data_IF_548304488930
#
_entry.id   IF_548304488930
#
_cell.length_a   1.000
_cell.length_b   1.000
_cell.length_c   1.000
_cell.angle_alpha   90.00
_cell.angle_beta   90.00
_cell.angle_gamma   90.00
#
_symmetry.space_group_name_H-M   'P 1'
#
loop_
_entity.id
_entity.type
_entity.pdbx_description
1 polymer ?
#
# COMPACT_ATOMS: atom_id res chain seq x y z
N UNK A 1 -9.72 -1.16 -10.31
CA UNK A 1 -9.90 -3.10 -9.99
C UNK A 1 -10.95 -2.84 -8.71
N UNK A 2 -11.63 -3.90 -8.48
CA UNK A 2 -12.66 -4.07 -7.89
C UNK A 2 -12.27 -4.57 -6.41
N UNK A 3 -10.51 -4.60 -6.14
CA UNK A 3 -9.97 -4.79 -4.50
C UNK A 3 -10.24 -3.26 -4.04
N UNK A 4 -10.13 -2.16 -5.07
CA UNK A 4 -10.48 -0.65 -4.74
C UNK A 4 -11.77 0.04 -4.12
N UNK A 5 -12.71 -1.21 -4.36
CA UNK A 5 -14.27 -0.94 -3.34
C UNK A 5 -14.24 -1.40 -2.27
N UNK A 6 -14.52 -0.26 -1.21
CA UNK A 6 -14.95 -0.56 0.34
C UNK A 6 -15.10 -2.40 0.35
N UNK A 7 -16.49 -2.34 0.05
CA UNK A 7 -17.40 -3.48 0.02
C UNK A 7 -17.24 -4.66 -1.18
N UNK A 8 -15.99 -4.86 -1.04
CA UNK A 8 -15.38 -6.10 -1.92
C UNK A 8 -15.41 -7.35 -1.63
N UNK A 9 -16.11 -8.01 -2.41
CA UNK A 9 -16.71 -9.33 -1.74
C UNK A 9 -14.97 -10.38 -2.29
N UNK A 10 -14.07 -10.09 -3.18
CA UNK A 10 -13.67 -10.81 -3.88
C UNK A 10 -12.17 -11.09 -2.29
N UNK A 11 -11.97 -12.10 -2.30
CA UNK A 11 -10.69 -12.64 -1.06
C UNK A 11 -9.70 -11.42 -1.56
N UNK A 12 -8.70 -11.36 -0.23
CA UNK A 12 -7.45 -10.93 -0.53
C UNK A 12 -6.33 -11.64 -0.99
N UNK A 13 -6.24 -12.36 -1.77
CA UNK A 13 -6.28 -13.54 -2.54
C UNK A 13 -6.20 -12.89 -4.00
N UNK A 14 -7.73 -13.10 -3.96
CA UNK A 14 -8.12 -12.49 -5.39
C UNK A 14 -8.01 -11.17 -5.75
N UNK A 15 -8.24 -10.20 -4.67
CA UNK A 15 -7.21 -9.08 -5.55
C UNK A 15 -5.69 -8.67 -5.11
N UNK A 16 -5.25 -9.62 -4.86
CA UNK A 16 -3.69 -10.03 -5.16
C UNK A 16 -3.44 -9.65 -6.77
N UNK A 17 -4.45 -11.14 -6.76
CA UNK A 17 -4.18 -11.45 -8.33
C UNK A 17 -4.94 -10.64 -9.30
N UNK A 18 -6.04 -9.80 -9.28
CA UNK A 18 -6.30 -8.78 -9.50
C UNK A 18 -5.30 -7.75 -9.70
N UNK A 19 -4.95 -6.96 -8.80
CA UNK A 19 -3.24 -6.13 -9.12
C UNK A 19 -2.57 -7.03 -10.06
N UNK A 20 -1.87 -8.17 -9.93
CA UNK A 20 -1.45 -8.37 -10.95
C UNK A 20 -1.41 -8.53 -11.95
N UNK A 21 -3.10 -8.97 -12.62
CA UNK A 21 -3.44 -9.01 -13.87
C UNK A 21 -2.87 -7.32 -14.01
N UNK A 22 -3.39 -6.36 -13.23
CA UNK A 22 -3.38 -4.93 -13.90
C UNK A 22 -1.99 -4.45 -14.06
N UNK A 23 -1.50 -5.21 -13.00
CA UNK A 23 0.18 -4.25 -13.13
C UNK A 23 1.03 -5.97 -13.29
N UNK A 24 1.24 -6.62 -14.51
CA UNK A 24 2.67 -7.32 -14.52
C UNK A 24 3.52 -7.45 -14.19
N UNK A 25 4.15 -6.31 -14.21
CA UNK A 25 5.41 -5.97 -13.68
C UNK A 25 5.79 -5.94 -11.94
N UNK A 26 4.65 -5.28 -11.52
CA UNK A 26 4.95 -5.84 -10.11
C UNK A 26 4.39 -7.25 -9.48
N UNK A 27 4.20 -7.82 -10.18
CA UNK A 27 3.68 -9.47 -10.01
C UNK A 27 5.17 -9.80 -10.18
N UNK A 28 6.04 -9.72 -11.56
CA UNK A 28 7.31 -9.97 -11.67
C UNK A 28 8.39 -9.43 -10.64
N UNK A 29 8.38 -8.17 -10.44
CA UNK A 29 9.09 -7.95 -8.96
C UNK A 29 9.07 -8.99 -7.54
N UNK A 30 7.64 -9.06 -7.59
CA UNK A 30 7.06 -9.44 -6.55
C UNK A 30 7.67 -10.75 -6.21
N UNK A 31 7.62 -11.74 -7.48
CA UNK A 31 8.12 -13.11 -7.55
C UNK A 31 9.71 -13.27 -7.45
N UNK A 32 10.40 -12.39 -8.11
CA UNK A 32 12.00 -12.46 -8.02
C UNK A 32 12.41 -11.92 -6.38
N UNK A 33 11.58 -11.02 -6.14
CA UNK A 33 12.19 -10.51 -4.61
C UNK A 33 11.76 -11.22 -3.17
N UNK A 34 10.42 -11.92 -3.46
CA UNK A 34 10.05 -12.69 -2.54
C UNK A 34 9.20 -12.00 -1.60
N UNK A 35 9.19 -12.57 -0.48
CA UNK A 35 8.40 -12.26 0.78
C UNK A 35 8.06 -10.65 0.94
N UNK A 36 9.10 -10.08 1.02
CA UNK A 36 8.78 -8.25 1.15
C UNK A 36 8.36 -8.11 0.41
N UNK A 37 8.26 -8.26 -1.19
CA UNK A 37 7.54 -7.41 -1.65
C UNK A 37 6.04 -7.71 -2.16
N UNK A 38 5.71 -8.97 -1.54
CA UNK A 38 4.74 -9.69 -2.06
C UNK A 38 3.58 -9.28 -0.38
N UNK A 39 4.16 -8.73 0.17
CA UNK A 39 3.29 -8.18 2.13
C UNK A 39 3.07 -7.08 1.38
N UNK A 40 4.59 -6.16 0.57
CA UNK A 40 4.15 -4.74 0.81
C UNK A 40 3.05 -4.69 -0.58
N UNK A 41 2.97 -5.52 -1.32
CA UNK A 41 1.52 -5.51 -2.61
C UNK A 41 0.34 -6.05 -2.29
N UNK A 42 0.14 -6.90 -0.95
CA UNK A 42 -0.91 -7.23 -0.06
C UNK A 42 -1.42 -5.91 0.21
N UNK A 43 -0.35 -4.76 1.16
CA UNK A 43 -1.15 -3.49 1.23
C UNK A 43 -1.90 -2.65 0.40
N UNK A 44 -1.70 -2.87 -0.58
CA UNK A 44 -2.54 -2.15 -1.46
C UNK A 44 -3.69 -2.63 -1.93
N UNK A 45 -3.87 -3.77 -1.82
CA UNK A 45 -5.08 -4.21 -1.90
C UNK A 45 -5.91 -4.15 -0.52
N UNK A 46 -5.64 -4.44 0.52
CA UNK A 46 -6.28 -4.03 1.98
C UNK A 46 -6.95 -2.85 2.03
N UNK A 47 -5.89 -2.01 2.16
CA UNK A 47 -5.98 -0.36 1.56
C UNK A 47 -6.46 0.29 0.05
N UNK A 48 -6.85 -0.13 -1.16
CA UNK A 48 -7.54 -0.28 -2.12
C UNK A 48 -6.58 0.98 -2.65
N UNK A 49 -5.34 1.13 -2.76
CA UNK A 49 -4.23 1.71 -3.56
C UNK A 49 -4.16 1.22 -4.78
N UNK A 50 -3.86 1.66 -5.60
CA UNK A 50 -3.19 1.12 -6.77
C UNK A 50 -1.78 1.51 -6.84
N UNK A 51 -1.24 0.81 -7.82
CA UNK A 51 0.82 0.80 -7.75
C UNK A 51 0.55 2.13 -9.00
N UNK A 52 -0.22 2.90 -9.33
CA UNK A 52 0.08 4.48 -9.83
C UNK A 52 1.10 5.00 -9.33
N UNK A 53 1.64 6.37 -9.71
CA UNK A 53 2.91 7.11 -8.72
C UNK A 53 1.69 7.63 -7.70
N UNK A 54 0.47 7.63 -7.94
CA UNK A 54 -0.28 8.72 -6.76
C UNK A 54 -0.82 7.45 -6.08
N UNK A 55 -0.85 6.38 -6.23
CA UNK A 55 -1.18 5.10 -5.61
C UNK A 55 -0.43 4.84 -4.32
N UNK A 56 0.89 4.77 -4.84
CA UNK A 56 2.28 4.38 -3.84
C UNK A 56 2.09 5.77 -2.89
N UNK A 57 1.90 7.26 -3.66
CA UNK A 57 2.16 7.71 -2.36
C UNK A 57 1.00 8.18 -1.43
N UNK A 58 -0.23 7.75 -1.84
CA UNK A 58 -1.30 7.44 -0.82
C UNK A 58 -1.57 6.12 -0.45
N UNK A 59 -0.56 5.13 -0.29
CA UNK A 59 -0.27 3.93 0.29
C UNK A 59 1.02 4.35 1.47
N UNK A 60 1.63 5.06 1.65
CA UNK A 60 2.57 5.66 2.40
C UNK A 60 1.99 6.02 4.25
N UNK A 61 1.25 6.65 4.40
CA UNK A 61 0.67 6.84 5.45
C UNK A 61 0.17 5.54 5.71
N UNK A 62 -0.64 4.91 5.45
CA UNK A 62 -1.35 3.21 5.81
C UNK A 62 0.17 2.85 6.13
N UNK A 63 1.00 2.33 5.53
CA UNK A 63 2.43 1.85 5.79
C UNK A 63 2.78 2.19 7.27
N UNK A 64 3.06 3.16 7.26
CA UNK A 64 3.18 4.17 8.16
C UNK A 64 2.86 3.86 9.64
N UNK A 65 1.49 4.23 9.78
CA UNK A 65 0.31 4.31 10.80
C UNK A 65 -0.27 3.15 10.85
N UNK A 66 -0.69 2.56 9.84
CA UNK A 66 -1.95 1.69 9.61
C UNK A 66 -1.84 -0.07 9.81
N UNK A 67 -0.50 -0.32 9.82
CA UNK A 67 0.83 -1.48 9.73
C UNK A 67 1.43 -1.79 10.74
N UNK A 68 1.62 -3.20 11.28
CA UNK A 68 2.78 -3.53 11.97
C UNK A 68 4.21 -3.23 11.57
N UNK A 69 4.67 -2.58 10.66
CA UNK A 69 5.78 -2.90 9.80
C UNK A 69 6.60 -2.30 10.79
N UNK A 70 7.99 -3.03 10.81
CA UNK A 70 8.85 -2.61 11.52
C UNK A 70 9.89 -1.68 10.96
N UNK A 71 10.71 -1.04 11.38
CA UNK A 71 11.79 0.06 10.93
C UNK A 71 12.91 -1.01 9.72
N UNK A 72 13.02 -2.17 10.77
CA UNK A 72 13.84 -3.04 9.98
C UNK A 72 12.95 -3.45 8.43
N UNK A 73 12.00 -3.89 8.39
CA UNK A 73 11.73 -4.33 6.98
C UNK A 73 11.39 -2.91 5.96
N UNK A 74 11.20 -1.86 6.68
CA UNK A 74 10.65 -0.42 6.36
C UNK A 74 12.58 0.16 5.40
N UNK A 75 13.38 -0.04 6.29
CA UNK A 75 14.84 0.01 5.38
C UNK A 75 14.71 -0.89 4.55
N UNK A 76 14.78 -2.43 4.95
CA UNK A 76 15.19 -3.39 4.00
C UNK A 76 14.84 -3.25 2.78
N UNK A 77 13.50 -2.80 2.78
CA UNK A 77 12.52 -2.70 1.30
C UNK A 77 13.23 -1.24 1.17
N UNK A 78 13.29 -0.04 1.32
CA UNK A 78 13.65 1.11 1.13
C UNK A 78 15.01 0.91 0.41
N UNK A 79 16.17 -0.24 0.97
CA UNK A 79 17.29 -0.30 0.48
C UNK A 79 17.28 -1.08 -1.10
N UNK A 80 16.69 -1.39 -1.54
CA UNK A 80 16.18 -2.29 -2.50
C UNK A 80 16.89 -1.05 -4.17
N UNK A 81 17.87 -1.53 -5.17
CA UNK A 81 17.77 -0.41 -5.73
C UNK A 81 17.11 -0.23 -6.67
N UNK A 82 16.08 -1.53 -6.76
CA UNK A 82 14.66 -1.38 -7.71
C UNK A 82 13.69 -0.62 -6.88
N UNK A 83 13.51 -0.34 -5.91
CA UNK A 83 12.96 0.68 -5.33
C UNK A 83 13.53 2.09 -5.09
N UNK A 84 14.97 2.02 -5.04
CA UNK A 84 15.73 3.31 -5.15
C UNK A 84 15.59 3.68 -6.38
N UNK A 85 15.24 2.70 -7.54
CA UNK A 85 14.84 3.48 -9.22
C UNK A 85 13.59 4.23 -8.96
N UNK A 86 12.68 3.11 -8.75
CA UNK A 86 11.45 3.30 -9.12
C UNK A 86 11.17 4.87 -8.40
N UNK A 87 11.62 5.13 -7.25
CA UNK A 87 11.73 6.32 -6.09
C UNK A 87 12.53 7.45 -7.10
N UNK A 88 13.28 7.24 -7.74
CA UNK A 88 14.02 8.45 -8.52
C UNK A 88 12.88 8.74 -9.80
N UNK A 89 12.20 7.84 -10.22
CA UNK A 89 11.50 7.97 -11.48
C UNK A 89 10.27 8.80 -11.10
N UNK A 90 9.92 8.22 -10.06
CA UNK A 90 8.91 8.87 -9.49
C UNK A 90 8.63 10.91 -9.07
N UNK A 91 10.48 10.76 -8.70
CA UNK A 91 10.89 12.24 -8.61
C UNK A 91 10.63 13.08 -9.92
N UNK A 92 11.51 12.16 -10.92
CA UNK A 92 11.92 12.96 -12.49
C UNK A 92 10.64 13.69 -12.96
N UNK A 93 9.10 12.10 -12.66
CA UNK A 93 7.98 12.45 -13.63
C UNK A 93 7.11 13.48 -12.36
N UNK A 94 7.40 13.97 -11.25
CA UNK A 94 7.20 15.38 -10.61
C UNK A 94 7.74 16.49 -11.04
N UNK A 95 8.82 16.52 -11.65
CA UNK A 95 9.23 17.31 -12.70
C UNK A 95 10.68 17.86 -11.57
N UNK A 96 11.45 16.71 -11.34
CA UNK A 96 12.63 16.70 -10.10
C UNK A 96 12.21 16.89 -8.87
N UNK A 97 13.28 17.26 -7.92
CA UNK A 97 13.28 16.63 -6.48
C UNK A 97 12.62 18.15 -5.78
N UNK A 98 13.47 19.21 -6.19
CA UNK A 98 12.49 20.24 -5.37
C UNK A 98 11.28 20.68 -5.92
N UNK A 99 10.78 20.38 -6.95
CA UNK A 99 9.01 20.27 -7.15
C UNK A 99 8.33 19.36 -6.25
N UNK A 100 9.14 18.07 -6.03
CA UNK A 100 8.29 16.92 -5.33
C UNK A 100 8.78 17.48 -3.82
N UNK A 101 9.74 17.82 -3.73
CA UNK A 101 9.78 18.13 -2.15
C UNK A 101 8.41 19.27 -1.79
N UNK A 102 8.57 20.06 -2.56
CA UNK A 102 7.35 21.33 -2.40
C UNK A 102 6.52 20.86 -2.68
N UNK A 103 5.77 20.02 -3.77
CA UNK A 103 4.49 19.51 -3.53
C UNK A 103 4.06 18.47 -2.13
N UNK A 104 5.32 17.66 -2.14
CA UNK A 104 4.95 16.67 -0.73
C UNK A 104 4.41 18.01 0.58
N UNK A 105 5.34 19.00 1.07
CA UNK A 105 5.24 19.65 1.74
C UNK A 105 3.70 20.43 2.01
N UNK A 106 3.24 20.83 0.84
CA UNK A 106 1.89 22.04 0.50
C UNK A 106 0.75 20.90 0.52
N UNK A 107 0.88 19.97 -0.48
CA UNK A 107 -0.42 18.97 -0.77
C UNK A 107 -0.42 17.61 -0.18
N UNK A 108 0.78 16.83 -0.33
CA UNK A 108 0.91 15.23 0.00
C UNK A 108 0.85 15.55 2.04
N UNK A 109 1.24 15.98 2.73
CA UNK A 109 1.76 16.35 3.85
C UNK A 109 0.23 16.34 4.88
N UNK A 110 -0.30 17.52 4.65
CA UNK A 110 -1.54 17.80 4.99
C UNK A 110 -2.44 17.12 4.33
N UNK A 111 -2.92 15.81 3.46
CA UNK A 111 -3.28 14.80 3.02
C UNK A 111 -2.87 13.73 3.65
N UNK A 112 -1.69 13.51 4.39
CA UNK A 112 -1.11 12.24 4.63
C UNK A 112 -2.38 12.29 6.51
N UNK A 113 -1.87 13.97 6.75
CA UNK A 113 -2.46 14.10 8.12
C UNK A 113 -3.88 13.69 8.60
N UNK A 114 -4.55 13.95 7.05
CA UNK A 114 -6.54 13.80 6.89
C UNK A 114 -6.52 12.26 6.96
N UNK A 115 -5.74 11.76 5.91
CA UNK A 115 -6.15 9.89 5.80
C UNK A 115 -5.53 9.65 7.20
N UNK A 116 -4.40 10.01 8.07
CA UNK A 116 -4.63 9.43 9.26
C UNK A 116 -5.40 9.50 10.69
N UNK A 117 -6.04 10.95 10.75
CA UNK A 117 -7.14 11.16 11.10
C UNK A 117 -8.39 10.47 11.23
N UNK A 118 -8.84 10.55 10.00
CA UNK A 118 -10.14 10.11 9.27
C UNK A 118 -10.14 8.53 8.99
N UNK A 119 -9.00 8.16 8.95
CA UNK A 119 -9.26 6.69 8.30
C UNK A 119 -7.73 5.64 8.87
N UNK A 120 -6.98 5.80 9.32
CA UNK A 120 -6.01 5.19 10.21
C UNK A 120 -6.48 5.31 11.33
N UNK A 121 -6.20 6.25 11.92
CA UNK A 121 -6.81 6.38 13.33
C UNK A 121 -7.75 5.56 14.32
N UNK A 122 -8.70 5.15 13.06
CA UNK A 122 -10.03 4.75 13.76
C UNK A 122 -10.43 3.37 13.38
N UNK A 123 -8.67 2.77 13.00
CA UNK A 123 -8.58 1.65 13.16
C UNK A 123 -8.94 0.53 14.11
N UNK A 124 -9.62 -0.61 14.06
CA UNK A 124 -9.74 -1.09 15.54
C UNK A 124 -7.85 -1.74 15.98
N UNK A 125 -7.62 -2.30 15.00
CA UNK A 125 -6.26 -2.95 14.71
C UNK A 125 -5.26 -2.86 13.81
N UNK A 126 -3.73 -3.22 14.37
CA UNK A 126 -3.15 -2.64 12.90
C UNK A 126 -3.07 -3.99 12.14
N UNK A 127 -2.60 -3.51 10.71
CA UNK A 127 -2.76 -4.84 9.78
C UNK A 127 -1.25 -5.42 9.76
N UNK A 128 -1.32 -6.58 9.87
CA UNK A 128 -0.01 -7.28 10.00
C UNK A 128 1.08 -7.67 9.55
N UNK A 129 1.77 -6.79 8.95
CA UNK A 129 1.86 -6.52 7.51
C UNK A 129 2.94 -7.71 7.11
N UNK A 130 4.24 -8.19 7.52
CA UNK A 130 4.62 -9.56 7.44
C UNK A 130 4.50 -10.78 8.15
N UNK A 131 2.96 -10.75 8.46
CA UNK A 131 2.08 -11.96 9.60
C UNK A 131 1.02 -12.41 9.03
N UNK A 132 0.59 -11.98 7.36
CA UNK A 132 -0.80 -12.49 6.84
C UNK A 132 -0.57 -13.72 7.02
N UNK A 133 -1.79 -14.78 7.17
CA UNK A 133 -1.81 -16.01 7.06
C UNK A 133 -2.52 -16.51 6.41
N UNK A 134 -2.77 -17.80 5.31
CA UNK A 134 -3.64 -18.61 4.66
C UNK A 134 -5.02 -18.13 4.87
N UNK A 135 -5.49 -18.26 6.04
CA UNK A 135 -6.91 -17.61 6.35
C UNK A 135 -7.14 -16.57 6.04
N UNK A 136 -6.32 -15.32 6.24
CA UNK A 136 -6.42 -13.98 6.22
C UNK A 136 -6.80 -14.09 4.42
N UNK A 137 -5.78 -14.84 3.52
CA UNK A 137 -5.66 -14.19 2.06
C UNK A 137 -7.01 -15.21 1.55
N UNK A 138 -7.38 -16.55 2.51
CA UNK A 138 -8.99 -16.90 1.87
C UNK A 138 -10.01 -16.00 2.09
N UNK A 139 -10.14 -14.59 2.69
CA UNK A 139 -11.01 -14.23 3.64
C UNK A 139 -11.38 -12.82 2.87
N UNK A 140 -12.69 -12.49 2.58
CA UNK A 140 -12.97 -11.33 1.67
C UNK A 140 -12.70 -10.09 2.31
N UNK A 141 -12.34 -9.04 1.31
CA UNK A 141 -12.20 -8.14 1.77
C UNK A 141 -12.95 -7.21 2.46
N UNK A 142 -13.87 -7.23 2.31
CA UNK A 142 -14.83 -6.19 3.16
C UNK A 142 -15.20 -6.74 4.42
N UNK A 143 -15.32 -8.37 4.81
CA UNK A 143 -14.76 -8.94 5.98
C UNK A 143 -13.80 -8.45 6.43
N UNK A 144 -12.58 -8.23 5.92
CA UNK A 144 -11.20 -8.26 6.51
C UNK A 144 -11.05 -6.63 6.96
N UNK A 145 -11.57 -5.97 5.97
CA UNK A 145 -12.05 -4.68 6.40
C UNK A 145 -12.83 -4.08 7.11
N UNK A 146 -13.94 -4.67 7.48
CA UNK A 146 -14.93 -4.99 9.04
C UNK A 146 -14.02 -5.08 10.63
N UNK A 147 -13.35 -5.98 10.03
CA UNK A 147 -12.51 -6.62 11.33
C UNK A 147 -11.00 -5.79 12.14
N UNK A 148 -10.83 -5.56 11.04
CA UNK A 148 -9.51 -4.10 11.49
C UNK A 148 -10.26 -2.93 11.33
N UNK A 149 -11.35 -2.45 11.33
CA UNK A 149 -11.96 -1.34 10.89
C UNK A 149 -10.96 -0.33 10.29
N UNK A 150 -10.95 -0.89 9.08
CA UNK A 150 -10.32 -0.13 7.33
C UNK A 150 -11.64 0.34 7.02
N UNK A 151 -11.63 2.02 6.84
CA UNK A 151 -12.33 2.55 5.64
C UNK A 151 -11.26 3.48 4.45
N UNK A 152 -11.72 2.78 3.26
CA UNK A 152 -10.89 3.15 2.24
C UNK A 152 -10.88 4.85 2.33
N UNK A 153 -9.19 5.36 1.74
CA UNK A 153 -9.77 6.73 1.25
C UNK A 153 -9.73 7.02 -0.44
N UNK A 154 -11.30 7.82 -0.86
CA UNK A 154 -11.70 7.41 -1.97
C UNK A 154 -11.08 9.16 -2.61
#
# INVERSE_FOLDING_TARGET
MKFMQQDCALTLQEGLNELYRNAPEVARVSQLKGKTFHDHDLTHVIFGCDTSLKGEILLNPWILFGTTITRGELSAYAADPEVKRLNQEGFDLLGGRLKAYMLFVIYYLPLYVWIWIKHIRPMRTKWPHASVTSDMLATPLDQLRRDYGIRLFR
#
